data_IF_200833656790
#
_entry.id   IF_200833656790
#
_cell.length_a   1.000
_cell.length_b   1.000
_cell.length_c   1.000
_cell.angle_alpha   90.00
_cell.angle_beta   90.00
_cell.angle_gamma   90.00
#
_symmetry.space_group_name_H-M   'P 1'
#
loop_
_entity.id
_entity.type
_entity.pdbx_description
1 polymer ?
#
# COMPACT_ATOMS: atom_id res chain seq x y z
N UNK A 1 -10.94 23.15 65.59
CA UNK A 1 -10.78 22.07 64.57
C UNK A 1 -10.21 22.61 62.90
N UNK A 2 -8.78 22.15 62.57
CA UNK A 2 -8.34 23.62 61.89
C UNK A 2 -9.16 23.25 60.25
N UNK A 3 -9.45 24.84 60.20
CA UNK A 3 -9.97 25.37 58.62
C UNK A 3 -8.82 24.75 57.70
N UNK A 4 -7.54 24.29 58.09
CA UNK A 4 -6.68 24.33 56.87
C UNK A 4 -6.59 23.14 56.31
N UNK A 5 -7.81 22.21 56.38
CA UNK A 5 -7.34 20.91 55.98
C UNK A 5 -8.55 20.51 54.96
N UNK A 6 -9.58 21.81 54.52
CA UNK A 6 -10.83 21.84 53.26
C UNK A 6 -10.27 22.47 52.13
N UNK A 7 -9.44 23.50 52.36
CA UNK A 7 -8.89 23.99 50.98
C UNK A 7 -7.47 22.96 50.19
N UNK A 8 -6.78 21.96 51.19
CA UNK A 8 -5.51 21.66 50.55
C UNK A 8 -6.39 20.60 50.37
N UNK A 9 -7.70 19.58 50.95
CA UNK A 9 -8.27 18.67 49.86
C UNK A 9 -9.33 19.15 48.56
N UNK A 10 -9.79 20.33 48.59
CA UNK A 10 -10.16 20.68 47.38
C UNK A 10 -9.40 21.28 46.40
N UNK A 11 -7.75 21.30 46.71
CA UNK A 11 -6.78 21.88 45.82
C UNK A 11 -6.12 20.28 45.21
N UNK A 12 -5.97 19.42 46.15
CA UNK A 12 -5.84 18.29 45.61
C UNK A 12 -6.73 17.44 44.66
N UNK A 13 -8.18 17.90 44.73
CA UNK A 13 -9.30 17.19 43.88
C UNK A 13 -9.36 17.84 42.36
N UNK A 14 -8.79 19.20 42.74
CA UNK A 14 -8.66 19.76 41.42
C UNK A 14 -7.73 19.34 40.53
N UNK A 15 -6.22 18.93 41.33
CA UNK A 15 -5.18 18.67 40.67
C UNK A 15 -5.44 17.09 40.21
N UNK A 16 -6.14 16.35 40.72
CA UNK A 16 -6.30 15.38 40.24
C UNK A 16 -7.25 14.85 39.27
N UNK A 17 -8.12 16.00 38.95
CA UNK A 17 -8.89 16.37 37.66
C UNK A 17 -8.50 16.51 36.45
N UNK A 18 -7.65 16.92 36.76
CA UNK A 18 -6.68 17.91 35.80
C UNK A 18 -5.73 16.63 34.86
N UNK A 19 -5.20 15.80 35.93
CA UNK A 19 -4.38 14.56 35.43
C UNK A 19 -5.12 13.57 34.36
N UNK A 20 -6.56 13.42 34.27
CA UNK A 20 -6.89 12.01 33.94
C UNK A 20 -7.34 12.56 32.53
N UNK A 21 -6.81 14.16 32.00
CA UNK A 21 -7.28 14.56 30.55
C UNK A 21 -6.63 14.11 29.73
N UNK A 22 -5.42 13.79 29.52
CA UNK A 22 -4.60 13.77 28.24
C UNK A 22 -4.16 11.94 28.05
N UNK A 23 -4.30 11.99 27.00
CA UNK A 23 -4.12 10.53 26.52
C UNK A 23 -5.09 9.53 26.21
N UNK A 24 -6.20 9.93 25.47
CA UNK A 24 -7.44 8.92 25.00
C UNK A 24 -6.57 9.01 23.35
N UNK A 25 -6.14 10.07 22.81
CA UNK A 25 -6.05 10.16 21.54
C UNK A 25 -4.58 9.44 20.55
N UNK A 26 -3.88 8.36 21.20
CA UNK A 26 -2.79 8.22 21.19
C UNK A 26 -3.05 6.45 20.76
N UNK A 27 -4.11 6.16 20.64
CA UNK A 27 -4.74 4.81 20.52
C UNK A 27 -5.26 4.06 19.06
N UNK A 28 -4.92 4.60 17.91
CA UNK A 28 -6.30 4.18 16.51
C UNK A 28 -4.68 4.13 15.58
N UNK A 29 -3.19 4.19 15.50
CA UNK A 29 -2.44 3.54 14.55
C UNK A 29 -2.34 2.04 14.79
N UNK A 30 -2.31 1.60 16.14
CA UNK A 30 -2.14 0.13 16.07
C UNK A 30 -3.44 -0.96 15.75
N UNK A 31 -3.99 -1.52 14.95
CA UNK A 31 -4.43 -2.26 14.48
C UNK A 31 -5.10 -2.65 13.43
N UNK A 32 -5.24 -1.42 12.46
CA UNK A 32 -5.56 -1.56 10.95
C UNK A 32 -4.73 -2.62 10.13
N UNK A 33 -5.43 -3.86 9.24
CA UNK A 33 -4.17 -4.22 8.52
C UNK A 33 -4.74 -3.54 6.97
N UNK A 34 -3.99 -3.48 6.15
CA UNK A 34 -3.64 -2.81 4.79
C UNK A 34 -3.16 -3.88 3.84
N UNK A 35 -4.51 -4.25 2.97
CA UNK A 35 -3.72 -5.23 1.71
C UNK A 35 -3.92 -4.66 0.39
N UNK A 36 -3.28 -4.89 -0.69
CA UNK A 36 -3.33 -4.21 -1.80
C UNK A 36 -3.12 -5.47 -2.98
N UNK A 37 -4.10 -5.10 -4.24
CA UNK A 37 -4.09 -6.31 -5.49
C UNK A 37 -4.20 -5.32 -6.46
N UNK A 38 -3.89 -6.19 -7.92
CA UNK A 38 -4.56 -6.10 -8.78
C UNK A 38 -5.57 -6.66 -9.24
N UNK A 39 -6.95 -6.27 -9.56
CA UNK A 39 -8.14 -7.01 -10.07
C UNK A 39 -8.21 -6.79 -11.10
N UNK A 40 -8.23 -8.16 -12.11
CA UNK A 40 -9.03 -8.03 -13.78
C UNK A 40 -10.77 -8.38 -13.40
N UNK A 41 -11.25 -7.69 -14.28
CA UNK A 41 -12.49 -7.78 -14.44
C UNK A 41 -13.13 -7.70 -15.84
N UNK A 42 -14.32 -7.42 -16.56
CA UNK A 42 -14.61 -7.32 -17.65
C UNK A 42 -14.51 -6.33 -18.62
N UNK A 43 -14.42 -5.12 -17.52
CA UNK A 43 -14.22 -3.71 -18.02
C UNK A 43 -13.28 -3.46 -17.69
N UNK A 44 -12.21 -3.97 -16.80
CA UNK A 44 -11.24 -3.06 -16.84
C UNK A 44 -9.75 -4.23 -15.79
N UNK A 45 -8.76 -3.36 -15.72
CA UNK A 45 -7.63 -4.03 -14.57
C UNK A 45 -7.92 -2.80 -13.53
N UNK A 46 -7.92 -2.87 -12.39
CA UNK A 46 -8.28 -2.31 -11.02
C UNK A 46 -7.03 -2.44 -10.19
N UNK A 47 -6.37 -1.79 -9.75
CA UNK A 47 -5.76 -1.11 -8.26
C UNK A 47 -6.53 -1.73 -7.21
N UNK A 48 -6.63 -2.45 -6.44
CA UNK A 48 -7.39 -2.22 -4.96
C UNK A 48 -6.38 -2.44 -3.80
N UNK A 49 -7.09 -0.83 -2.89
CA UNK A 49 -6.81 -1.12 -1.40
C UNK A 49 -7.76 -1.31 -0.45
N UNK A 50 -7.54 -2.11 0.13
CA UNK A 50 -8.16 -2.52 0.98
C UNK A 50 -7.70 -2.46 2.46
N UNK A 51 -8.39 -1.53 3.42
CA UNK A 51 -8.19 -1.71 5.01
C UNK A 51 -9.07 -2.25 5.96
N UNK A 52 -8.62 -2.63 6.27
CA UNK A 52 -9.63 -3.62 7.82
C UNK A 52 -9.63 -3.47 8.91
N UNK A 53 -9.92 -2.77 9.60
CA UNK A 53 -10.21 -2.42 10.81
C UNK A 53 -9.79 -3.61 12.11
N UNK A 54 -9.37 -3.47 12.98
CA UNK A 54 -8.91 -5.04 13.97
C UNK A 54 -9.50 -5.99 14.26
N UNK A 55 -10.77 -5.86 14.15
CA UNK A 55 -11.18 -7.19 13.76
C UNK A 55 -10.91 -8.39 12.77
N UNK A 56 -10.85 -7.64 12.11
CA UNK A 56 -10.35 -8.59 10.51
C UNK A 56 -11.47 -8.57 9.27
N UNK A 57 -12.33 -8.43 9.78
CA UNK A 57 -13.74 -8.32 8.83
C UNK A 57 -13.98 -6.67 8.55
N UNK A 58 -14.55 -6.11 9.37
CA UNK A 58 -14.89 -4.22 9.01
C UNK A 58 -14.37 -3.82 8.36
N UNK A 59 -14.48 -3.33 7.02
CA UNK A 59 -14.00 -2.44 6.51
C UNK A 59 -13.49 -0.98 6.86
N UNK A 60 -12.66 -0.29 7.12
CA UNK A 60 -12.31 1.03 6.97
C UNK A 60 -12.01 1.56 6.16
N UNK A 61 -11.90 1.17 5.19
CA UNK A 61 -12.16 2.24 3.71
C UNK A 61 -11.78 1.00 2.36
N UNK A 62 -12.32 0.74 1.30
CA UNK A 62 -11.93 -0.17 0.18
C UNK A 62 -12.06 1.12 -0.76
N UNK A 63 -11.03 0.50 -1.78
CA UNK A 63 -11.49 1.73 -2.78
C UNK A 63 -10.12 1.03 -4.23
N UNK A 64 -11.19 0.98 -5.84
CA UNK A 64 -10.88 0.24 -6.22
C UNK A 64 -10.81 1.64 -7.74
N UNK A 65 -9.49 1.52 -7.91
CA UNK A 65 -9.12 2.54 -8.70
C UNK A 65 -8.58 2.19 -10.28
N UNK A 66 -9.17 2.64 -11.67
CA UNK A 66 -8.82 1.87 -13.00
C UNK A 66 -7.65 2.23 -13.02
N UNK A 67 -6.86 0.90 -13.51
CA UNK A 67 -5.30 1.16 -14.37
C UNK A 67 -5.58 1.85 -15.54
N UNK A 68 -5.40 2.47 -16.02
CA UNK A 68 -5.75 3.41 -16.96
C UNK A 68 -4.84 2.87 -18.31
N UNK A 69 -5.25 2.78 -19.66
CA UNK A 69 -3.94 2.17 -20.67
C UNK A 69 -3.67 0.79 -20.54
N UNK A 70 -4.22 0.01 -19.60
CA UNK A 70 -3.62 -1.24 -19.34
C UNK A 70 -4.78 -1.66 -20.47
N UNK A 71 -3.91 -3.46 -21.42
CA UNK A 71 -5.02 -4.25 -21.95
C UNK A 71 -5.71 -5.18 -21.30
N UNK A 72 -7.04 -5.28 -20.80
CA UNK A 72 -7.93 -5.89 -20.17
C UNK A 72 -7.36 -7.98 -20.38
N UNK A 73 -7.26 -7.94 -22.03
CA UNK A 73 -6.93 -8.82 -22.58
C UNK A 73 -6.18 -9.82 -22.27
N UNK A 74 -4.74 -9.11 -22.23
CA UNK A 74 -3.42 -9.75 -22.07
C UNK A 74 -2.91 -9.61 -21.29
N UNK A 75 -3.44 -8.80 -20.09
CA UNK A 75 -2.98 -8.33 -18.56
C UNK A 75 -2.89 -10.06 -17.94
N UNK A 76 -1.69 -9.67 -17.20
CA UNK A 76 -0.58 -11.08 -16.70
C UNK A 76 -0.23 -10.32 -14.95
N UNK A 77 -0.94 -10.67 -13.99
CA UNK A 77 0.11 -10.69 -12.84
C UNK A 77 0.97 -11.50 -12.56
N UNK A 78 2.42 -11.18 -12.68
CA UNK A 78 3.67 -11.30 -12.64
C UNK A 78 4.87 -11.55 -10.89
N UNK A 79 3.80 -10.86 -9.68
CA UNK A 79 4.14 -11.11 -8.92
C UNK A 79 4.34 -9.88 -8.29
N UNK A 80 4.63 -9.81 -6.69
CA UNK A 80 4.99 -8.79 -6.18
C UNK A 80 5.86 -8.66 -4.67
N UNK A 81 6.03 -7.89 -4.70
CA UNK A 81 7.55 -7.62 -3.13
C UNK A 81 6.43 -6.80 -2.08
N UNK A 82 7.28 -6.81 -0.95
CA UNK A 82 6.46 -5.28 0.22
C UNK A 82 6.48 -4.32 -0.23
N UNK A 83 6.76 -3.65 -1.84
CA UNK A 83 6.46 -2.19 -1.88
C UNK A 83 5.75 -2.17 -3.18
N UNK A 84 6.34 -2.97 -4.23
CA UNK A 84 5.08 -3.11 -5.52
C UNK A 84 4.75 -4.47 -5.93
N UNK A 85 3.32 -4.01 -6.53
CA UNK A 85 2.43 -4.92 -7.50
C UNK A 85 3.14 -4.74 -9.08
N UNK A 86 3.83 -5.90 -9.62
CA UNK A 86 4.33 -6.49 -11.22
C UNK A 86 3.47 -7.22 -12.03
N UNK A 87 3.63 -6.59 -12.97
CA UNK A 87 2.24 -7.01 -14.32
C UNK A 87 2.70 -6.92 -15.27
N UNK A 88 1.60 -7.29 -16.55
CA UNK A 88 2.28 -6.72 -17.92
C UNK A 88 0.86 -7.05 -18.44
N UNK A 89 0.89 -6.29 -19.82
CA UNK A 89 -0.15 -6.62 -21.08
C UNK A 89 1.00 -6.73 -22.17
N UNK A 90 -0.20 -6.72 -23.11
CA UNK A 90 0.79 -6.89 -24.83
C UNK A 90 2.18 -5.65 -25.16
N UNK A 91 1.78 -4.64 -24.26
CA UNK A 91 2.71 -3.16 -24.34
C UNK A 91 3.80 -3.40 -23.55
N UNK A 92 3.87 -4.39 -22.92
CA UNK A 92 5.02 -4.73 -21.94
C UNK A 92 4.92 -4.67 -20.69
N UNK A 93 5.75 -4.54 -19.69
CA UNK A 93 6.26 -5.12 -17.91
C UNK A 93 5.85 -3.33 -17.23
N UNK A 94 5.27 -3.73 -16.54
CA UNK A 94 5.23 -2.56 -15.10
C UNK A 94 5.31 -3.02 -13.96
N UNK A 95 5.08 -2.20 -13.39
CA UNK A 95 5.19 -1.78 -11.61
C UNK A 95 4.67 -0.96 -11.12
N UNK A 96 4.02 -1.09 -9.69
CA UNK A 96 3.24 -0.04 -9.40
C UNK A 96 2.92 -0.35 -7.96
N UNK A 97 3.49 1.21 -6.98
CA UNK A 97 4.10 1.01 -5.63
C UNK A 97 2.59 0.98 -5.08
N UNK A 98 2.51 -0.06 -3.87
CA UNK A 98 1.55 0.04 -3.18
C UNK A 98 0.94 0.81 -2.51
N UNK A 99 1.50 1.79 -1.75
CA UNK A 99 1.23 2.56 -0.51
C UNK A 99 0.75 4.06 -1.34
N UNK A 100 1.52 4.38 -2.48
CA UNK A 100 1.77 6.07 -2.94
C UNK A 100 0.23 5.74 -3.76
N UNK A 101 -0.77 4.96 -4.00
CA UNK A 101 -2.20 5.14 -4.43
C UNK A 101 -2.95 5.01 -3.44
N UNK A 102 -2.24 5.41 -1.93
CA UNK A 102 -3.77 5.41 -0.83
C UNK A 102 -4.82 6.45 -0.92
N UNK A 103 -4.41 7.50 -1.30
CA UNK A 103 -5.29 8.50 -1.76
C UNK A 103 -5.67 9.42 -3.12
N UNK A 104 -5.18 8.65 -4.35
CA UNK A 104 -5.43 9.04 -4.94
C UNK A 104 -6.45 8.52 -5.97
N UNK A 105 -7.00 9.31 -6.96
CA UNK A 105 -8.04 9.29 -7.89
C UNK A 105 -7.87 8.63 -9.03
N UNK A 106 -6.72 8.17 -9.28
CA UNK A 106 -5.64 7.80 -10.17
C UNK A 106 -4.53 6.99 -10.24
N UNK A 107 -4.18 5.86 -10.39
CA UNK A 107 -3.27 5.00 -10.27
C UNK A 107 -2.03 5.32 -11.02
N UNK A 108 -0.83 5.42 -11.02
CA UNK A 108 0.49 5.30 -11.26
C UNK A 108 1.30 4.65 -11.10
N UNK A 109 1.50 4.29 -12.28
CA UNK A 109 2.17 2.84 -12.26
C UNK A 109 3.33 3.45 -13.30
N UNK A 110 4.34 2.63 -13.68
CA UNK A 110 5.81 2.73 -14.37
C UNK A 110 5.95 1.73 -15.59
N UNK A 111 6.30 1.63 -16.87
CA UNK A 111 6.61 0.56 -17.57
C UNK A 111 8.14 0.61 -16.98
N UNK A 112 8.42 -1.12 -17.08
CA UNK A 112 10.27 -0.65 -16.81
C UNK A 112 10.61 -2.16 -18.07
N UNK A 113 9.80 -1.95 -18.84
CA UNK A 113 10.30 -2.81 -19.99
C UNK A 113 8.95 -2.70 -20.79
N UNK A 114 9.51 -2.69 -22.63
CA UNK A 114 8.73 -2.90 -23.27
C UNK A 114 8.40 -5.11 -24.07
N UNK A 115 7.54 -5.20 -24.46
CA UNK A 115 7.12 -6.45 -24.75
C UNK A 115 8.02 -6.82 -25.78
N UNK A 116 8.66 -7.87 -25.85
CA UNK A 116 9.68 -8.68 -26.71
C UNK A 116 9.79 -10.10 -26.31
N UNK A 117 8.97 -11.14 -27.65
CA UNK A 117 8.92 -12.40 -27.61
C UNK A 117 10.04 -13.43 -26.92
N UNK A 118 11.25 -12.58 -27.12
CA UNK A 118 12.28 -13.56 -26.32
C UNK A 118 12.28 -13.50 -24.82
N UNK A 119 11.29 -12.40 -24.51
CA UNK A 119 11.97 -12.08 -23.01
C UNK A 119 10.95 -13.25 -21.88
N UNK A 120 11.88 -13.66 -21.17
CA UNK A 120 11.37 -14.28 -20.19
C UNK A 120 11.25 -13.79 -18.73
N UNK A 121 9.69 -14.02 -18.02
CA UNK A 121 10.33 -13.55 -16.31
C UNK A 121 9.60 -14.58 -15.74
N UNK A 122 10.37 -14.52 -14.57
CA UNK A 122 10.24 -15.63 -13.09
C UNK A 122 9.98 -14.60 -12.23
N UNK A 123 8.45 -14.39 -11.23
CA UNK A 123 8.60 -14.65 -10.32
C UNK A 123 8.72 -13.16 -9.84
N UNK A 124 8.02 -11.43 -10.26
CA UNK A 124 8.03 -10.41 -10.13
C UNK A 124 9.37 -9.97 -11.19
N UNK A 125 10.63 -9.70 -10.52
CA UNK A 125 11.65 -8.85 -11.07
C UNK A 125 12.82 -9.92 -12.00
N UNK A 126 12.98 -10.66 -12.16
CA UNK A 126 13.98 -11.79 -12.57
C UNK A 126 13.57 -11.69 -14.12
N UNK A 127 14.59 -11.15 -14.87
CA UNK A 127 13.99 -11.38 -16.29
C UNK A 127 15.15 -12.37 -17.07
N UNK A 128 14.84 -12.79 -17.90
CA UNK A 128 15.95 -13.39 -19.02
C UNK A 128 15.76 -12.29 -20.08
N UNK A 129 17.02 -11.67 -20.45
CA UNK A 129 17.39 -10.29 -21.63
C UNK A 129 18.53 -10.78 -22.27
N UNK A 130 18.36 -10.99 -23.59
CA UNK A 130 19.90 -10.98 -24.34
C UNK A 130 20.59 -12.60 -23.58
N UNK A 131 19.59 -13.46 -23.68
CA UNK A 131 20.04 -15.00 -22.99
C UNK A 131 20.99 -14.91 -21.45
N UNK A 132 20.92 -14.06 -20.88
CA UNK A 132 21.24 -13.42 -19.74
C UNK A 132 20.25 -13.07 -18.50
N UNK A 133 20.19 -13.91 -16.83
CA UNK A 133 19.24 -13.58 -15.97
C UNK A 133 19.94 -12.52 -15.60
N UNK A 134 18.49 -11.79 -15.60
CA UNK A 134 18.83 -9.78 -15.00
C UNK A 134 17.82 -9.97 -13.48
N UNK A 135 18.44 -9.29 -12.79
CA UNK A 135 17.39 -8.93 -11.46
C UNK A 135 16.81 -7.27 -11.84
N UNK A 136 15.95 -7.17 -11.85
CA UNK A 136 15.19 -5.36 -12.27
C UNK A 136 15.21 -4.77 -10.68
N UNK A 137 16.03 -4.17 -10.07
CA UNK A 137 15.76 -3.14 -8.84
C UNK A 137 14.99 -2.39 -9.21
N UNK A 138 13.65 -2.15 -9.69
CA UNK A 138 12.78 -0.88 -10.08
C UNK A 138 11.74 -0.24 -8.91
N UNK A 139 12.19 0.93 -8.71
CA UNK A 139 11.52 1.86 -7.88
C UNK A 139 10.73 2.78 -8.64
N UNK A 140 9.77 2.96 -8.95
CA UNK A 140 9.13 4.06 -9.44
C UNK A 140 9.49 4.52 -10.97
N UNK A 141 9.97 5.27 -11.35
CA UNK A 141 10.88 5.43 -13.18
C UNK A 141 12.29 4.95 -12.91
N UNK A 142 12.86 4.44 -11.87
CA UNK A 142 14.45 4.39 -11.86
C UNK A 142 14.54 2.38 -11.60
N UNK A 143 14.70 2.17 -12.98
CA UNK A 143 15.20 0.56 -12.81
C UNK A 143 17.02 0.46 -13.10
N UNK A 144 17.21 0.07 -11.89
CA UNK A 144 18.76 -0.61 -11.73
C UNK A 144 18.81 -1.50 -11.59
N UNK A 145 19.68 -2.16 -13.37
CA UNK A 145 19.72 -3.80 -13.33
C UNK A 145 20.74 -3.83 -12.27
N UNK A 146 20.62 -4.64 -11.73
CA UNK A 146 21.82 -5.91 -10.30
C UNK A 146 21.98 -7.20 -11.90
N UNK A 147 22.89 -7.34 -12.20
CA UNK A 147 23.44 -8.43 -12.76
C UNK A 147 24.16 -9.57 -12.03
#
# INVERSE_FOLDING_TARGET
>A
MKKLDLEYFCGLMLLLSFSTTVKASECYENGTSSTFKILKKNDGVYYQFTQKDQNGFSYVKQQNVLLNYIDVSTYKALGEDERTLMFSDKNGFYILPKLEQYDKQSVTYFKILNANANQKQINGRLFLINGKWNYLNAYGKQVTKIV
#
